data_IF_725576362287
#
_entry.id   IF_725576362287
#
_cell.length_a   1.000
_cell.length_b   1.000
_cell.length_c   1.000
_cell.angle_alpha   90.00
_cell.angle_beta   90.00
_cell.angle_gamma   90.00
#
_symmetry.space_group_name_H-M   'P 1'
#
loop_
_entity.id
_entity.type
_entity.pdbx_description
1 polymer ?
#
# COMPACT_ATOMS: atom_id res chain seq x y z
N UNK A 1 -30.56 13.80 15.36
CA UNK A 1 -29.80 12.31 14.96
C UNK A 1 -29.36 11.87 15.76
N UNK A 2 -30.15 10.57 16.00
CA UNK A 2 -30.22 9.74 17.16
C UNK A 2 -28.95 8.71 17.64
N UNK A 3 -27.43 9.35 17.67
CA UNK A 3 -26.40 8.78 18.23
C UNK A 3 -26.33 7.72 17.17
N UNK A 4 -26.63 6.94 16.15
CA UNK A 4 -26.42 5.63 15.73
C UNK A 4 -25.12 5.71 15.06
N UNK A 5 -24.21 6.22 15.35
CA UNK A 5 -23.45 6.41 14.26
C UNK A 5 -22.39 5.02 14.33
N UNK A 6 -22.48 4.34 15.74
CA UNK A 6 -21.69 3.15 15.69
C UNK A 6 -22.43 2.32 14.93
N UNK A 7 -23.50 1.97 15.44
CA UNK A 7 -24.58 1.10 14.55
C UNK A 7 -24.29 1.11 12.89
N UNK A 8 -24.60 2.69 12.35
CA UNK A 8 -24.26 3.02 10.81
C UNK A 8 -23.18 2.44 10.52
N UNK A 9 -22.04 2.73 11.22
CA UNK A 9 -20.44 2.15 10.90
C UNK A 9 -20.01 0.51 10.93
N UNK A 10 -20.87 -0.11 11.53
CA UNK A 10 -20.91 -1.53 12.29
C UNK A 10 -21.57 -2.03 10.60
N UNK A 11 -22.63 -1.46 10.38
CA UNK A 11 -23.77 -1.93 9.00
C UNK A 11 -22.68 -1.92 7.62
N UNK A 12 -22.61 -0.40 7.88
CA UNK A 12 -22.02 0.09 6.37
C UNK A 12 -20.86 -0.08 5.90
N UNK A 13 -19.53 -0.15 7.27
CA UNK A 13 -18.74 -0.30 6.82
C UNK A 13 -17.52 -1.62 7.34
N UNK A 14 -18.27 -2.09 8.79
CA UNK A 14 -17.47 -3.36 9.14
C UNK A 14 -17.80 -4.64 8.65
N UNK A 15 -19.14 -4.57 8.67
CA UNK A 15 -20.20 -5.94 8.04
C UNK A 15 -20.32 -5.78 6.43
N UNK A 16 -20.13 -4.81 5.74
CA UNK A 16 -20.24 -4.42 4.33
C UNK A 16 -18.72 -4.84 3.82
N UNK A 17 -18.01 -4.12 3.67
CA UNK A 17 -16.52 -3.41 2.69
C UNK A 17 -15.38 -3.33 3.27
N UNK A 18 -15.84 -3.76 4.62
CA UNK A 18 -14.15 -3.55 5.01
C UNK A 18 -13.24 -3.50 4.28
N UNK A 19 -12.17 -3.16 3.99
CA UNK A 19 -10.59 -3.21 3.12
C UNK A 19 -9.29 -2.53 4.20
N UNK A 20 -8.83 -3.52 3.77
CA UNK A 20 -7.29 -3.03 4.35
C UNK A 20 -6.54 -2.45 2.67
N UNK A 21 -6.24 -1.50 2.79
CA UNK A 21 -5.68 -0.56 1.50
C UNK A 21 -4.41 0.14 1.86
N UNK A 22 -3.33 -0.07 1.14
CA UNK A 22 -1.94 0.56 1.19
C UNK A 22 -2.28 2.57 0.89
N UNK A 23 -1.69 3.25 1.06
CA UNK A 23 -1.39 4.21 0.41
C UNK A 23 0.04 5.08 0.93
N UNK A 24 0.28 5.79 0.01
CA UNK A 24 1.34 6.57 0.27
C UNK A 24 1.14 7.80 0.89
N UNK A 25 1.85 8.17 1.90
CA UNK A 25 1.95 9.65 2.52
C UNK A 25 2.13 10.78 1.44
N UNK A 26 3.51 10.40 0.96
CA UNK A 26 4.19 11.11 0.15
C UNK A 26 3.37 11.92 -1.21
N UNK A 27 2.75 10.88 -1.82
CA UNK A 27 2.13 11.30 -2.83
C UNK A 27 0.31 11.22 -2.90
N UNK A 28 0.06 10.58 -1.88
CA UNK A 28 -1.11 11.04 -1.37
C UNK A 28 -2.49 9.79 -2.27
N UNK A 29 -1.45 8.93 -2.97
CA UNK A 29 -2.11 7.85 -4.27
C UNK A 29 -1.94 6.29 -3.44
N UNK A 30 -3.42 6.06 -3.73
CA UNK A 30 -4.24 4.59 -3.27
C UNK A 30 -3.92 3.65 -4.34
N UNK A 31 -3.99 3.74 -5.28
CA UNK A 31 -3.14 3.10 -6.95
C UNK A 31 -2.14 3.05 -6.70
N UNK A 32 -0.74 3.57 -6.30
CA UNK A 32 0.59 3.57 -6.78
C UNK A 32 1.11 2.37 -5.98
N UNK A 33 0.74 2.17 -4.42
CA UNK A 33 1.33 1.00 -3.56
C UNK A 33 1.48 -0.13 -4.52
N UNK A 34 2.56 -1.02 -4.61
CA UNK A 34 2.78 -2.40 -4.98
C UNK A 34 3.80 -2.79 -4.28
N UNK A 35 3.44 -4.34 -4.46
CA UNK A 35 4.05 -5.06 -3.90
C UNK A 35 5.20 -5.85 -4.22
N UNK A 36 6.57 -5.83 -4.26
CA UNK A 36 7.41 -6.90 -5.13
C UNK A 36 7.88 -7.66 -4.28
N UNK A 37 8.26 -8.97 -4.67
CA UNK A 37 9.17 -10.01 -3.90
C UNK A 37 10.35 -10.23 -3.97
N UNK A 38 11.34 -10.23 -2.88
CA UNK A 38 12.81 -10.16 -2.87
C UNK A 38 13.22 -10.90 -3.70
N UNK A 39 14.40 -11.00 -4.96
CA UNK A 39 14.69 -11.91 -6.04
C UNK A 39 15.56 -12.61 -5.66
N UNK A 40 14.71 -14.25 -4.81
CA UNK A 40 15.53 -15.02 -5.02
C UNK A 40 17.13 -15.43 -6.07
N UNK A 41 17.87 -14.73 -6.00
CA UNK A 41 18.60 -15.88 -7.13
C UNK A 41 19.89 -16.55 -6.39
N UNK A 42 19.88 -17.35 -6.42
CA UNK A 42 21.19 -18.86 -6.94
C UNK A 42 20.18 -20.12 -6.72
N UNK A 43 20.72 -20.58 -7.88
CA UNK A 43 20.87 -21.83 -7.51
C UNK A 43 22.10 -22.91 -6.18
N UNK A 44 21.18 -23.48 -5.47
CA UNK A 44 22.32 -23.91 -4.11
C UNK A 44 21.73 -23.67 -3.36
N UNK A 45 20.69 -22.32 -2.61
CA UNK A 45 20.13 -22.00 -1.58
C UNK A 45 19.26 -23.15 -0.72
N UNK A 46 19.76 -23.59 0.45
CA UNK A 46 18.61 -24.24 1.43
C UNK A 46 17.42 -23.63 1.35
N UNK A 47 16.23 -24.64 1.50
CA UNK A 47 15.03 -24.96 1.75
C UNK A 47 14.86 -23.86 2.48
N UNK A 48 15.52 -23.95 3.66
CA UNK A 48 15.66 -22.92 4.90
C UNK A 48 15.94 -21.60 4.80
N UNK A 49 16.60 -21.17 3.92
CA UNK A 49 17.15 -19.88 3.34
C UNK A 49 16.05 -19.30 2.67
N UNK A 50 15.53 -20.19 1.55
CA UNK A 50 14.43 -19.82 1.07
C UNK A 50 13.05 -19.50 1.68
N UNK A 51 13.02 -19.87 3.12
CA UNK A 51 11.64 -19.85 3.92
C UNK A 51 12.14 -18.32 4.37
N UNK A 52 13.16 -17.97 4.98
CA UNK A 52 13.68 -17.06 5.68
C UNK A 52 13.69 -15.39 4.66
N UNK A 53 13.58 -15.52 3.48
CA UNK A 53 14.04 -14.61 2.34
C UNK A 53 12.51 -14.30 2.05
N UNK A 54 11.78 -15.01 1.93
CA UNK A 54 10.56 -14.72 0.85
C UNK A 54 9.49 -13.63 1.61
N UNK A 55 10.35 -12.30 1.51
CA UNK A 55 9.93 -11.37 2.30
C UNK A 55 8.93 -10.07 1.13
N UNK A 56 7.40 -9.98 1.16
CA UNK A 56 7.17 -9.18 0.28
C UNK A 56 7.10 -7.58 0.55
N UNK A 57 8.13 -7.17 -0.32
CA UNK A 57 8.39 -5.68 -0.04
C UNK A 57 7.34 -4.65 -0.62
N UNK A 58 6.74 -3.95 0.34
CA UNK A 58 5.52 -2.69 -0.20
C UNK A 58 6.50 -1.36 -0.49
N UNK A 59 5.88 -0.69 -1.63
CA UNK A 59 7.11 0.44 -2.20
C UNK A 59 5.85 1.10 -3.02
N UNK A 60 6.10 2.62 -2.91
CA UNK A 60 5.05 3.61 -4.06
C UNK A 60 5.89 3.12 -5.33
N UNK A 61 5.24 2.92 -6.63
CA UNK A 61 5.51 3.13 -7.85
C UNK A 61 5.75 4.00 -8.55
N UNK A 62 5.04 5.45 -7.77
CA UNK A 62 5.25 6.96 -8.54
C UNK A 62 6.60 7.23 -8.58
N UNK A 63 6.71 7.50 -9.75
CA UNK A 63 8.35 8.28 -10.20
C UNK A 63 8.81 9.10 -9.14
N UNK A 64 7.83 10.24 -9.03
CA UNK A 64 8.07 11.28 -7.59
C UNK A 64 8.53 10.33 -6.13
N UNK A 65 7.93 9.63 -5.73
CA UNK A 65 8.59 8.66 -4.79
C UNK A 65 9.51 7.98 -4.91
N UNK A 66 9.84 7.04 -5.78
CA UNK A 66 10.93 6.04 -6.07
C UNK A 66 12.86 7.29 -6.11
N UNK A 67 12.21 8.40 -6.71
CA UNK A 67 13.52 9.93 -6.79
C UNK A 67 13.30 10.15 -5.26
N UNK A 68 12.67 10.58 -4.57
CA UNK A 68 12.44 10.44 -3.11
C UNK A 68 12.92 9.30 -2.24
N UNK A 69 12.59 8.38 -2.44
CA UNK A 69 12.82 6.65 -1.54
C UNK A 69 14.44 6.66 -1.99
N UNK A 70 15.05 7.09 -3.12
CA UNK A 70 16.38 6.65 -3.12
C UNK A 70 17.65 7.86 -2.05
N UNK A 71 16.76 8.85 -1.78
CA UNK A 71 17.55 9.84 -0.44
C UNK A 71 18.03 8.81 0.61
N UNK A 72 17.62 7.63 0.83
CA UNK A 72 18.24 6.98 1.81
C UNK A 72 19.47 5.98 1.88
N UNK A 73 20.68 6.42 1.35
CA UNK A 73 21.74 6.06 1.46
C UNK A 73 22.13 5.47 2.93
N UNK A 74 20.93 4.28 3.06
CA UNK A 74 22.21 3.34 4.33
C UNK A 74 23.00 2.01 3.84
N UNK A 75 24.28 2.37 3.23
CA UNK A 75 25.14 1.14 2.70
C UNK A 75 24.78 -0.15 2.60
N UNK A 76 23.81 -1.28 2.91
CA UNK A 76 23.16 -2.14 2.89
C UNK A 76 22.18 -2.20 1.56
N UNK A 77 22.77 -2.88 0.63
CA UNK A 77 22.16 -2.83 -0.58
C UNK A 77 21.06 -4.18 -0.89
N UNK A 78 20.08 -3.90 -0.11
CA UNK A 78 19.12 -4.60 0.55
C UNK A 78 17.16 -3.75 -0.31
N UNK A 79 16.73 -4.04 -1.06
CA UNK A 79 15.59 -2.97 -1.09
C UNK A 79 14.76 -3.56 0.23
N UNK A 80 14.14 -2.17 0.78
CA UNK A 80 13.74 -1.99 1.70
C UNK A 80 12.57 -1.78 1.61
N UNK A 81 11.39 -1.91 2.46
CA UNK A 81 10.14 -1.53 2.98
C UNK A 81 10.10 -0.09 2.31
N UNK A 82 9.04 0.50 1.73
CA UNK A 82 8.85 2.23 1.98
C UNK A 82 8.14 2.60 3.04
N UNK A 83 8.47 3.44 4.10
CA UNK A 83 8.50 3.95 5.07
C UNK A 83 6.80 4.68 4.85
N UNK A 84 7.07 5.37 3.81
CA UNK A 84 6.03 5.94 3.18
C UNK A 84 4.48 5.72 3.02
N UNK A 85 4.88 3.80 2.70
CA UNK A 85 3.23 3.70 2.37
C UNK A 85 2.88 2.64 3.91
N UNK A 86 1.35 2.86 3.44
CA UNK A 86 1.00 2.69 4.53
C UNK A 86 -0.66 2.13 4.80
N UNK A 87 -0.93 0.55 5.71
CA UNK A 87 -1.90 0.46 5.57
C UNK A 87 -3.33 1.47 6.33
N UNK A 88 -3.77 1.83 5.69
CA UNK A 88 -5.43 2.21 6.14
C UNK A 88 -6.21 1.67 6.07
N UNK A 89 -7.74 1.68 6.62
CA UNK A 89 -8.85 0.56 6.18
C UNK A 89 -10.11 1.88 5.95
N UNK A 90 -10.62 1.53 4.61
CA UNK A 90 -11.47 2.17 3.89
C UNK A 90 -12.17 0.83 3.44
N UNK A 91 -13.81 1.36 3.14
CA UNK A 91 -14.42 0.47 2.06
C UNK A 91 -13.68 -0.14 0.87
N UNK A 92 -13.85 -1.54 0.61
CA UNK A 92 -13.48 -1.85 -1.11
C UNK A 92 -13.69 -0.83 -2.15
N UNK A 93 -15.12 -0.31 -2.06
CA UNK A 93 -16.25 0.64 -3.13
C UNK A 93 -15.22 1.40 -2.97
N UNK A 94 -14.50 2.05 -2.41
CA UNK A 94 -13.35 3.49 -2.30
C UNK A 94 -12.46 3.29 -3.47
N UNK A 95 -12.27 1.89 -3.50
CA UNK A 95 -10.80 1.04 -4.05
C UNK A 95 -11.60 1.88 -5.57
N UNK A 96 -12.83 1.13 -5.81
CA UNK A 96 -13.54 0.93 -7.19
C UNK A 96 -13.23 2.47 -7.64
N UNK A 97 -13.86 3.21 -6.81
CA UNK A 97 -14.26 4.73 -7.11
C UNK A 97 -12.96 5.06 -7.56
N UNK A 98 -11.66 4.87 -6.82
CA UNK A 98 -10.67 5.42 -7.78
C UNK A 98 -10.14 5.12 -9.26
N UNK A 99 -10.31 3.63 -9.05
CA UNK A 99 -9.65 3.22 -10.19
C UNK A 99 -10.83 3.82 -11.71
N UNK A 100 -12.06 3.66 -11.27
CA UNK A 100 -13.28 4.07 -12.64
C UNK A 100 -12.54 6.14 -12.61
N UNK A 101 -12.46 6.42 -11.58
CA UNK A 101 -12.00 7.81 -11.59
C UNK A 101 -10.87 8.23 -12.40
N UNK A 102 -9.47 7.56 -11.50
CA UNK A 102 -8.38 7.16 -13.07
C UNK A 102 -8.39 6.75 -14.27
N UNK A 103 -9.53 5.63 -14.66
CA UNK A 103 -9.81 5.28 -15.99
C UNK A 103 -10.48 6.68 -16.43
N UNK A 104 -11.28 7.62 -16.00
CA UNK A 104 -11.51 9.41 -16.38
C UNK A 104 -10.40 10.39 -16.45
N UNK A 105 -9.33 10.18 -15.97
CA UNK A 105 -8.04 10.83 -16.18
C UNK A 105 -7.81 11.85 -14.77
N UNK A 106 -9.15 11.23 -13.70
CA UNK A 106 -9.14 12.26 -12.78
C UNK A 106 -8.50 11.51 -11.28
N UNK A 107 -7.62 12.33 -10.84
CA UNK A 107 -6.53 11.54 -10.23
C UNK A 107 -7.20 11.89 -8.41
N UNK A 108 -7.70 11.06 -7.60
CA UNK A 108 -7.60 11.36 -6.54
C UNK A 108 -6.59 11.34 -5.30
N UNK A 109 -6.37 12.35 -4.30
CA UNK A 109 -5.68 12.23 -3.52
C UNK A 109 -6.33 11.84 -1.98
N UNK A 110 -5.30 11.30 -1.39
CA UNK A 110 -5.68 10.92 0.11
C UNK A 110 -4.88 12.26 1.04
N UNK A 111 -5.20 12.97 1.75
CA UNK A 111 -3.91 13.40 2.98
C UNK A 111 -4.39 12.22 4.37
N UNK A 112 -3.19 11.65 4.51
CA UNK A 112 -2.78 10.62 5.63
C UNK A 112 -2.10 10.85 6.51
N UNK A 113 -2.80 11.16 7.62
CA UNK A 113 -2.07 11.91 9.19
C UNK A 113 -1.57 10.92 9.49
#
# INVERSE_FOLDING_TARGET
SHGAAFCLHDRLFNCSDRHVAHVCRRCGDLLSPCTERSSILSAGQSVVDAQHNAKLRVYCKNAGCIAAASGSFDGSGNNADDDHVEPIVLPYVYRYLANELAAMNIKMKMDVQ
#
